data_IF_033009998395
#
_entry.id   IF_033009998395
#
_cell.length_a   1.000
_cell.length_b   1.000
_cell.length_c   1.000
_cell.angle_alpha   90.00
_cell.angle_beta   90.00
_cell.angle_gamma   90.00
#
_symmetry.space_group_name_H-M   'P 1'
#
loop_
_entity.id
_entity.type
_entity.pdbx_description
1 polymer ?
#
# COMPACT_ATOMS: atom_id res chain seq x y z
N UNK A 1 -4.22 -15.10 -13.66
CA UNK A 1 -4.00 -15.54 -12.19
C UNK A 1 -5.07 -16.43 -11.87
N UNK A 2 -4.65 -17.90 -12.01
CA UNK A 2 -5.62 -18.51 -11.45
C UNK A 2 -6.47 -18.62 -9.76
N UNK A 3 -7.70 -18.91 -10.07
CA UNK A 3 -8.03 -18.25 -8.55
C UNK A 3 -8.56 -18.83 -6.93
N UNK A 4 -7.28 -20.12 -7.35
CA UNK A 4 -7.70 -21.31 -6.35
C UNK A 4 -6.15 -21.05 -5.22
N UNK A 5 -5.21 -20.26 -5.89
CA UNK A 5 -4.07 -20.61 -5.13
C UNK A 5 -3.85 -19.30 -4.17
N UNK A 6 -4.49 -18.54 -3.53
CA UNK A 6 -4.39 -17.33 -3.45
C UNK A 6 -4.59 -16.56 -2.16
N UNK A 7 -5.17 -17.43 -1.39
CA UNK A 7 -5.92 -16.97 0.05
C UNK A 7 -4.38 -17.12 0.89
N UNK A 8 -4.27 -18.51 1.35
CA UNK A 8 -3.74 -18.92 1.89
C UNK A 8 -1.98 -18.29 1.74
N UNK A 9 -1.37 -18.13 0.66
CA UNK A 9 -0.25 -17.45 -0.37
C UNK A 9 -0.47 -15.86 0.25
N UNK A 10 -1.34 -15.32 0.25
CA UNK A 10 -1.76 -13.74 0.74
C UNK A 10 -1.07 -13.71 1.87
N UNK A 11 -2.09 -14.54 2.72
CA UNK A 11 -2.33 -14.55 4.37
C UNK A 11 -0.92 -14.82 5.05
N UNK A 12 0.49 -15.79 4.44
CA UNK A 12 1.41 -15.97 4.54
C UNK A 12 2.68 -14.80 4.27
N UNK A 13 2.15 -14.37 2.55
CA UNK A 13 3.02 -12.54 2.48
C UNK A 13 2.68 -11.67 3.59
N UNK A 14 1.13 -10.98 3.63
CA UNK A 14 0.86 -9.76 4.33
C UNK A 14 0.78 -10.42 5.89
N UNK A 15 1.08 -11.17 6.27
CA UNK A 15 0.62 -11.52 7.89
C UNK A 15 1.60 -12.78 8.74
N UNK A 16 2.25 -13.24 7.83
CA UNK A 16 3.11 -14.39 8.29
C UNK A 16 2.14 -15.75 8.93
N UNK A 17 0.95 -16.03 8.06
CA UNK A 17 0.37 -16.92 8.62
C UNK A 17 0.96 -18.39 8.00
N UNK A 18 1.67 -19.41 8.46
CA UNK A 18 2.15 -20.27 7.92
C UNK A 18 0.79 -21.66 8.92
N UNK A 19 0.45 -22.20 7.98
CA UNK A 19 -0.54 -23.62 8.29
C UNK A 19 -0.06 -24.63 8.65
N UNK A 20 0.31 -24.90 10.41
CA UNK A 20 0.99 -26.03 10.90
C UNK A 20 0.36 -27.18 10.68
N UNK A 21 0.95 -28.21 10.52
CA UNK A 21 0.28 -29.46 11.02
C UNK A 21 0.63 -29.85 11.92
N UNK A 22 1.32 -29.24 13.16
CA UNK A 22 1.15 -29.35 14.42
C UNK A 22 0.07 -28.48 15.33
N UNK A 23 -0.08 -27.84 14.84
CA UNK A 23 -1.11 -27.01 15.11
C UNK A 23 -2.76 -27.55 15.93
N UNK A 24 -2.88 -27.97 16.89
CA UNK A 24 -4.30 -28.39 17.62
C UNK A 24 -4.94 -27.61 17.09
N UNK A 25 -6.11 -28.29 16.41
CA UNK A 25 -7.91 -27.35 16.26
C UNK A 25 -8.15 -26.55 17.60
N UNK A 26 -8.18 -25.59 17.35
CA UNK A 26 -8.35 -24.12 18.51
C UNK A 26 -9.84 -24.72 19.10
N UNK A 27 -10.26 -24.82 20.36
CA UNK A 27 -11.58 -24.79 21.17
C UNK A 27 -12.19 -23.29 20.41
N UNK A 28 -13.53 -23.78 20.05
CA UNK A 28 -14.70 -23.34 20.48
C UNK A 28 -14.97 -22.00 20.29
N UNK A 29 -14.63 -20.78 19.56
CA UNK A 29 -15.09 -19.00 20.22
C UNK A 29 -13.50 -18.59 20.39
N UNK A 30 -13.12 -18.13 19.49
CA UNK A 30 -12.50 -16.89 19.59
C UNK A 30 -13.45 -15.77 19.71
N UNK A 31 -13.38 -15.15 21.14
CA UNK A 31 -14.50 -13.88 20.92
C UNK A 31 -15.01 -12.51 19.51
N UNK A 32 -14.19 -12.75 18.90
CA UNK A 32 -14.47 -11.40 17.79
C UNK A 32 -14.80 -11.66 16.76
N UNK A 33 -14.70 -12.43 16.19
CA UNK A 33 -15.38 -13.27 15.12
C UNK A 33 -16.16 -14.38 15.12
N UNK A 34 -17.61 -14.46 14.31
CA UNK A 34 -18.72 -15.28 14.24
C UNK A 34 -18.89 -15.96 13.73
N UNK A 35 -18.25 -15.54 12.60
CA UNK A 35 -18.36 -16.93 11.07
C UNK A 35 -17.28 -16.37 9.94
N UNK A 36 -17.15 -17.37 9.12
CA UNK A 36 -16.02 -17.55 8.18
C UNK A 36 -16.31 -16.40 7.34
N UNK A 37 -17.37 -15.50 7.33
CA UNK A 37 -17.50 -14.24 6.46
C UNK A 37 -16.88 -13.19 7.12
N UNK A 38 -17.06 -13.11 8.20
CA UNK A 38 -16.30 -11.75 9.21
C UNK A 38 -14.62 -12.06 8.82
N UNK A 39 -14.23 -13.70 8.84
CA UNK A 39 -12.93 -13.31 8.82
C UNK A 39 -12.73 -12.65 7.22
N UNK A 40 -13.05 -13.24 6.18
CA UNK A 40 -13.47 -13.03 4.67
C UNK A 40 -13.40 -11.37 4.76
N UNK A 41 -14.04 -10.53 5.49
CA UNK A 41 -14.57 -9.08 5.63
C UNK A 41 -13.64 -8.28 6.56
N UNK A 42 -13.02 -9.28 7.25
CA UNK A 42 -11.54 -8.33 8.14
C UNK A 42 -10.40 -8.31 7.27
N UNK A 43 -10.34 -9.60 6.63
CA UNK A 43 -8.87 -9.59 5.59
C UNK A 43 -8.89 -8.73 4.43
N UNK A 44 -10.53 -8.52 3.78
CA UNK A 44 -10.49 -8.33 2.26
C UNK A 44 -11.22 -9.21 1.29
N UNK A 45 -10.99 -9.96 1.40
CA UNK A 45 -11.63 -10.74 0.66
C UNK A 45 -13.06 -11.31 0.70
N UNK A 46 -13.74 -11.61 -0.80
CA UNK A 46 -15.34 -11.45 -1.13
C UNK A 46 -15.64 -12.77 -1.56
N UNK A 47 -14.97 -13.17 -2.85
CA UNK A 47 -14.84 -14.77 -2.82
C UNK A 47 -14.56 -15.88 -2.33
N UNK A 48 -15.74 -16.66 -2.26
CA UNK A 48 -15.18 -18.23 -1.26
C UNK A 48 -14.31 -18.74 -1.86
N UNK A 49 -12.82 -18.42 -0.64
CA UNK A 49 -11.58 -19.31 -1.66
C UNK A 49 -11.64 -20.89 -1.23
N UNK A 50 -10.93 -21.60 -2.32
CA UNK A 50 -11.09 -22.94 -2.00
C UNK A 50 -10.08 -22.94 -0.63
N UNK A 51 -10.41 -23.76 0.64
CA UNK A 51 -9.54 -23.43 1.93
C UNK A 51 -10.08 -24.61 2.39
N UNK A 52 -9.29 -25.33 2.93
CA UNK A 52 -9.80 -26.74 3.57
C UNK A 52 -10.63 -26.28 4.71
N UNK A 53 -11.69 -27.08 5.47
CA UNK A 53 -12.15 -26.44 6.54
C UNK A 53 -10.85 -26.87 7.97
N UNK A 54 -10.12 -27.37 8.23
CA UNK A 54 -9.11 -27.29 8.83
C UNK A 54 -7.98 -25.98 8.62
N UNK A 55 -7.94 -25.60 7.58
CA UNK A 55 -7.42 -24.30 7.35
C UNK A 55 -8.62 -22.80 7.52
N UNK A 56 -9.26 -23.50 7.30
CA UNK A 56 -10.22 -22.05 8.07
C UNK A 56 -10.16 -21.74 9.49
N UNK A 57 -10.63 -23.13 10.30
CA UNK A 57 -10.16 -22.89 11.51
C UNK A 57 -9.05 -22.35 11.81
N UNK A 58 -8.35 -22.61 11.41
CA UNK A 58 -6.79 -21.59 11.96
C UNK A 58 -6.64 -20.64 11.45
N UNK A 59 -6.82 -20.53 10.29
CA UNK A 59 -7.40 -18.74 9.57
C UNK A 59 -8.37 -18.26 10.97
N UNK A 60 -9.11 -18.16 11.24
CA UNK A 60 -10.14 -18.10 11.67
C UNK A 60 -9.23 -17.42 13.27
N UNK A 61 -8.71 -18.34 14.18
CA UNK A 61 -7.69 -18.16 15.01
C UNK A 61 -7.20 -17.30 14.86
N UNK A 62 -6.20 -17.38 14.06
CA UNK A 62 -4.71 -16.82 13.72
C UNK A 62 -5.48 -15.20 13.85
N UNK A 63 -6.28 -14.73 12.75
CA UNK A 63 -7.01 -13.36 12.68
C UNK A 63 -7.62 -13.48 13.97
N UNK A 64 -8.40 -13.98 15.01
CA UNK A 64 -8.97 -13.40 16.00
C UNK A 64 -7.97 -13.08 17.11
N UNK A 65 -6.86 -13.24 16.96
CA UNK A 65 -5.89 -13.37 17.91
C UNK A 65 -4.98 -12.30 16.85
N UNK A 66 -4.82 -11.97 15.99
CA UNK A 66 -4.22 -10.68 15.21
C UNK A 66 -4.78 -9.45 15.66
N UNK A 67 -6.69 -9.83 15.83
CA UNK A 67 -7.42 -8.55 15.92
C UNK A 67 -7.33 -8.25 17.36
N UNK A 68 -6.43 -9.24 18.31
CA UNK A 68 -6.53 -9.44 19.79
C UNK A 68 -5.25 -9.45 20.37
N UNK A 69 -4.86 -8.20 20.25
CA UNK A 69 -2.75 -7.99 20.59
C UNK A 69 -2.60 -8.78 21.98
N UNK A 70 -3.67 -8.68 22.85
CA UNK A 70 -3.22 -9.39 24.45
C UNK A 70 -3.40 -11.07 24.06
N UNK A 71 -3.85 -11.62 23.67
CA UNK A 71 -3.55 -13.58 23.53
C UNK A 71 -2.83 -13.47 22.97
N UNK A 72 -1.79 -13.11 22.54
CA UNK A 72 -0.45 -13.85 21.38
C UNK A 72 -1.33 -14.61 20.30
N UNK A 73 -0.88 -14.72 19.23
CA UNK A 73 -0.53 -15.31 18.01
C UNK A 73 0.30 -16.70 18.50
N UNK A 74 -0.85 -17.47 17.78
CA UNK A 74 -0.60 -19.48 17.77
C UNK A 74 0.76 -19.36 17.44
N UNK A 75 1.78 -19.90 18.66
CA UNK A 75 2.80 -19.81 18.14
C UNK A 75 3.41 -20.81 16.83
N UNK A 76 2.70 -22.30 16.81
CA UNK A 76 2.97 -23.05 15.50
C UNK A 76 3.02 -22.15 13.97
N UNK A 77 1.96 -21.48 14.01
CA UNK A 77 1.24 -20.39 12.77
C UNK A 77 2.03 -19.61 12.46
N UNK A 78 2.30 -18.42 13.52
CA UNK A 78 3.13 -17.42 13.47
C UNK A 78 4.94 -17.49 12.91
N UNK A 79 4.80 -16.97 12.03
CA UNK A 79 6.17 -17.08 10.87
C UNK A 79 7.61 -15.58 11.90
N UNK A 80 6.71 -14.64 12.72
CA UNK A 80 7.80 -13.70 13.35
C UNK A 80 7.92 -15.12 14.70
N UNK A 81 7.34 -15.93 15.00
CA UNK A 81 7.82 -16.86 16.21
C UNK A 81 9.14 -17.78 16.27
N UNK A 82 9.94 -17.85 16.98
CA UNK A 82 11.04 -18.49 17.07
C UNK A 82 10.94 -19.75 16.81
N UNK A 83 9.55 -20.49 17.74
CA UNK A 83 9.19 -21.70 17.89
C UNK A 83 8.02 -22.10 16.77
N UNK A 84 7.87 -21.32 15.46
CA UNK A 84 7.17 -21.81 14.44
C UNK A 84 8.11 -22.83 14.18
N UNK A 85 7.08 -23.44 13.49
CA UNK A 85 7.60 -24.66 11.93
C UNK A 85 8.39 -24.29 11.02
N UNK A 86 8.38 -23.22 10.61
CA UNK A 86 8.83 -22.58 9.94
C UNK A 86 9.36 -20.86 9.76
N UNK A 87 9.95 -20.45 10.63
CA UNK A 87 10.03 -19.01 11.22
C UNK A 87 10.51 -18.30 10.01
N UNK A 88 10.36 -16.95 10.11
CA UNK A 88 11.17 -16.29 9.19
C UNK A 88 12.81 -15.98 8.93
N UNK A 89 12.91 -16.32 10.53
CA UNK A 89 14.95 -15.99 10.98
C UNK A 89 15.37 -16.99 10.63
N UNK A 90 14.94 -18.16 9.95
CA UNK A 90 15.57 -19.05 9.22
C UNK A 90 15.65 -19.00 7.81
N UNK A 91 14.95 -18.28 7.04
CA UNK A 91 14.82 -18.51 5.80
C UNK A 91 15.29 -17.47 4.93
N UNK A 92 15.36 -16.12 6.07
CA UNK A 92 15.66 -15.08 5.47
C UNK A 92 16.33 -13.90 6.16
N UNK A 93 17.43 -13.24 6.27
CA UNK A 93 18.70 -12.69 6.76
C UNK A 93 18.11 -11.36 6.29
N UNK A 94 18.02 -10.74 7.36
CA UNK A 94 17.55 -9.30 7.08
C UNK A 94 18.55 -8.43 7.34
N UNK A 95 20.20 -8.82 7.33
CA UNK A 95 21.30 -8.08 7.43
C UNK A 95 21.21 -7.76 5.75
N UNK A 96 20.42 -8.13 4.64
CA UNK A 96 20.59 -7.89 3.26
C UNK A 96 19.10 -6.37 3.73
N UNK A 97 18.56 -6.11 4.21
CA UNK A 97 17.94 -4.86 4.91
C UNK A 97 18.67 -3.68 5.91
N UNK A 98 18.97 -2.16 5.54
CA UNK A 98 19.01 -1.18 5.64
C UNK A 98 18.02 -0.31 5.53
N UNK A 99 18.27 -0.04 7.16
CA UNK A 99 17.38 0.91 7.53
C UNK A 99 17.84 2.20 7.62
N UNK A 100 17.44 3.07 6.44
CA UNK A 100 18.13 4.61 6.42
C UNK A 100 17.88 5.40 6.65
N UNK A 101 16.20 5.67 7.18
CA UNK A 101 15.87 6.95 7.89
C UNK A 101 14.50 6.25 8.97
N UNK A 102 13.92 7.09 10.04
CA UNK A 102 12.33 6.66 10.48
C UNK A 102 12.22 5.52 10.13
N UNK A 103 11.16 5.99 8.72
CA UNK A 103 10.44 5.37 8.44
C UNK A 103 11.38 4.61 6.93
N UNK A 104 12.31 4.81 6.63
CA UNK A 104 12.68 4.25 5.41
C UNK A 104 13.83 2.85 5.39
N UNK A 105 13.29 1.95 4.85
CA UNK A 105 13.94 0.49 4.74
C UNK A 105 14.75 0.56 2.64
N UNK A 106 16.23 0.10 2.65
CA UNK A 106 16.51 -0.43 1.33
C UNK A 106 16.99 -1.52 1.28
N UNK A 107 16.56 -2.14 0.56
CA UNK A 107 17.16 -3.66 0.17
C UNK A 107 18.19 -3.71 -0.85
N UNK A 108 19.43 -4.95 -0.45
CA UNK A 108 20.43 -4.83 -0.70
C UNK A 108 20.00 -6.86 -1.28
N UNK A 109 19.14 -6.57 -2.83
CA UNK A 109 19.02 -7.65 -3.43
C UNK A 109 19.95 -7.59 -4.41
N UNK A 110 19.84 -9.13 -5.20
CA UNK A 110 20.51 -9.62 -5.89
C UNK A 110 20.17 -8.65 -7.71
N UNK A 111 21.26 -7.50 -7.84
CA UNK A 111 21.21 -7.03 -8.86
C UNK A 111 20.25 -7.55 -10.18
N UNK A 112 19.62 -6.60 -10.85
CA UNK A 112 19.58 -7.07 -12.32
C UNK A 112 20.11 -5.81 -13.58
N UNK A 113 20.45 -6.95 -14.41
CA UNK A 113 21.58 -6.17 -15.42
C UNK A 113 20.63 -4.85 -16.36
N UNK A 114 19.10 -4.84 -15.86
CA UNK A 114 17.88 -4.37 -16.50
C UNK A 114 17.99 -2.94 -16.09
N UNK A 115 18.41 -2.54 -14.58
CA UNK A 115 18.22 -1.72 -13.92
C UNK A 115 19.20 -1.22 -12.78
N UNK A 116 19.41 0.14 -12.66
CA UNK A 116 20.52 0.63 -11.74
C UNK A 116 19.67 0.88 -10.00
N UNK A 117 18.83 1.04 -9.91
CA UNK A 117 18.26 1.12 -8.96
C UNK A 117 17.54 -0.22 -7.62
N UNK A 118 17.88 0.56 -6.71
CA UNK A 118 17.35 -0.10 -5.57
C UNK A 118 15.66 -0.38 -4.70
N UNK A 119 15.25 -1.39 -4.25
CA UNK A 119 13.82 -1.20 -3.74
C UNK A 119 13.90 -0.65 -2.50
N UNK A 120 13.08 0.86 -2.43
CA UNK A 120 12.87 1.32 -1.00
C UNK A 120 11.55 1.20 -0.66
N UNK A 121 11.02 0.66 0.89
CA UNK A 121 9.67 0.66 1.27
C UNK A 121 9.64 1.18 2.86
N UNK A 122 8.13 2.13 2.53
CA UNK A 122 8.40 2.85 3.94
C UNK A 122 7.20 2.27 5.74
N UNK A 123 6.96 0.77 5.03
CA UNK A 123 6.06 0.17 5.78
C UNK A 123 7.21 -0.98 6.41
N UNK A 124 7.40 -1.29 7.90
CA UNK A 124 7.61 -2.59 8.07
C UNK A 124 7.22 -4.31 7.54
N UNK A 125 5.79 -3.71 7.53
CA UNK A 125 5.10 -4.84 6.93
C UNK A 125 5.56 -4.92 5.75
N UNK A 126 5.66 -4.39 4.48
CA UNK A 126 5.79 -4.28 3.78
C UNK A 126 7.62 -4.79 3.30
N UNK A 127 8.31 -4.88 4.45
CA UNK A 127 9.72 -5.20 4.77
C UNK A 127 9.44 -6.88 4.81
N UNK A 128 8.47 -7.35 5.63
CA UNK A 128 8.37 -8.57 6.02
C UNK A 128 7.48 -8.93 4.42
N UNK A 129 6.30 -8.90 3.66
CA UNK A 129 6.08 -8.95 3.21
C UNK A 129 7.73 -9.06 1.93
N UNK A 130 8.36 -8.38 1.37
CA UNK A 130 9.73 -8.76 0.91
C UNK A 130 10.48 -9.92 1.03
N UNK A 131 10.51 -9.91 2.85
CA UNK A 131 11.08 -11.41 3.01
C UNK A 131 10.56 -12.48 2.98
N UNK A 132 9.25 -12.66 2.89
CA UNK A 132 8.79 -13.81 2.89
C UNK A 132 8.47 -13.58 1.57
N UNK A 133 8.64 -13.43 0.47
CA UNK A 133 8.21 -12.86 -1.20
C UNK A 133 9.95 -13.72 -1.56
N UNK A 134 11.05 -13.61 -0.74
CA UNK A 134 12.14 -14.30 -1.25
C UNK A 134 12.25 -15.48 -1.05
N UNK A 135 11.79 -15.65 0.57
CA UNK A 135 12.10 -16.99 1.08
C UNK A 135 11.30 -17.91 0.31
N UNK A 136 10.00 -17.53 0.01
CA UNK A 136 9.47 -18.53 -0.51
C UNK A 136 10.34 -19.50 -2.35
N UNK A 137 11.12 -18.39 -2.54
CA UNK A 137 11.40 -18.48 -3.77
C UNK A 137 12.84 -18.37 -3.88
N UNK A 138 13.69 -18.98 -3.05
CA UNK A 138 15.19 -18.56 -3.02
C UNK A 138 15.96 -18.69 -4.49
N UNK A 139 16.67 -17.54 -4.72
CA UNK A 139 17.29 -17.42 -5.64
C UNK A 139 17.07 -17.18 -7.28
N UNK A 140 15.45 -16.91 -7.16
CA UNK A 140 14.83 -16.81 -8.08
C UNK A 140 14.29 -15.25 -8.57
N UNK A 141 14.53 -14.42 -7.36
CA UNK A 141 14.26 -13.14 -7.66
C UNK A 141 15.41 -12.19 -7.26
N UNK A 142 14.84 -10.98 -8.67
CA UNK A 142 16.22 -10.03 -8.80
C UNK A 142 15.29 -8.85 -8.00
N UNK A 143 15.85 -7.55 -7.75
CA UNK A 143 15.14 -6.29 -7.36
C UNK A 143 13.72 -5.51 -8.44
N UNK A 144 13.72 -6.03 -9.96
CA UNK A 144 13.46 -5.88 -11.16
C UNK A 144 12.18 -7.00 -10.80
N UNK A 145 11.91 -8.15 -10.18
CA UNK A 145 11.00 -9.16 -10.22
C UNK A 145 10.51 -8.84 -9.28
N UNK A 146 10.90 -8.32 -8.49
CA UNK A 146 10.18 -8.36 -6.51
C UNK A 146 9.57 -6.43 -6.89
N UNK A 147 10.50 -5.68 -7.69
CA UNK A 147 9.17 -4.85 -8.38
C UNK A 147 8.05 -4.98 -8.86
N UNK A 148 7.96 -5.56 -10.06
CA UNK A 148 7.05 -6.35 -10.37
C UNK A 148 5.50 -6.88 -9.79
N UNK A 149 5.93 -7.97 -8.90
CA UNK A 149 5.44 -8.34 -8.18
C UNK A 149 4.23 -7.31 -7.22
N UNK A 150 5.48 -6.12 -6.72
CA UNK A 150 4.75 -5.09 -5.85
C UNK A 150 3.87 -4.30 -6.26
N UNK A 151 4.48 -3.53 -7.43
CA UNK A 151 3.51 -3.15 -8.39
C UNK A 151 2.28 -3.65 -8.94
N UNK A 152 2.21 -5.29 -9.34
CA UNK A 152 1.10 -5.99 -9.57
C UNK A 152 0.02 -5.95 -8.48
N UNK A 153 0.50 -6.06 -7.37
CA UNK A 153 -0.26 -6.26 -5.93
C UNK A 153 -0.58 -4.68 -5.32
N UNK A 154 -0.29 -3.99 -6.17
CA UNK A 154 -0.14 -1.99 -5.76
C UNK A 154 0.73 -1.87 -4.06
N UNK A 155 1.63 -2.25 -4.09
CA UNK A 155 2.14 -1.85 -2.49
C UNK A 155 3.01 -1.43 -3.04
N UNK A 156 2.90 -0.13 -1.91
CA UNK A 156 3.63 0.85 -2.08
C UNK A 156 5.24 0.37 -1.66
N UNK A 157 5.97 1.04 -2.89
CA UNK A 157 7.69 0.99 -2.84
C UNK A 157 8.09 2.17 -3.76
N UNK A 158 9.76 2.16 -3.39
CA UNK A 158 10.91 2.84 -4.58
C UNK A 158 11.54 2.68 -5.18
N UNK A 159 11.91 3.13 -6.26
CA UNK A 159 12.64 2.53 -7.15
C UNK A 159 13.84 3.67 -7.12
N UNK A 160 14.68 3.37 -6.03
CA UNK A 160 15.92 4.41 -5.61
C UNK A 160 17.00 4.38 -6.23
N UNK A 161 17.65 5.80 -6.51
CA UNK A 161 18.90 5.48 -7.26
C UNK A 161 19.58 6.41 -6.29
N UNK A 162 21.04 5.91 -5.77
CA UNK A 162 21.72 7.04 -5.39
C UNK A 162 22.88 7.44 -5.95
N UNK A 163 22.66 8.67 -5.91
CA UNK A 163 23.53 9.80 -6.51
C UNK A 163 23.91 11.13 -5.70
N UNK A 164 24.90 11.49 -5.73
CA UNK A 164 25.26 12.47 -5.47
C UNK A 164 24.52 14.22 -5.42
N UNK A 165 24.69 15.14 -4.62
CA UNK A 165 23.89 16.18 -5.06
C UNK A 165 25.03 17.42 -3.93
N UNK A 166 25.19 18.66 -4.61
CA UNK A 166 25.47 19.85 -3.29
C UNK A 166 24.45 20.33 -2.74
N UNK A 167 23.33 20.44 -3.80
CA UNK A 167 22.15 21.42 -3.41
C UNK A 167 20.66 20.00 -3.64
N UNK A 168 20.17 19.66 -2.69
CA UNK A 168 19.46 18.56 -2.76
C UNK A 168 17.99 19.89 -2.67
N UNK A 169 17.08 19.46 -3.34
CA UNK A 169 15.63 20.53 -3.46
C UNK A 169 14.80 19.09 -2.99
N UNK A 170 13.66 19.15 -1.83
CA UNK A 170 12.53 18.79 -1.47
C UNK A 170 11.63 18.95 -2.47
N UNK A 171 11.20 17.98 -3.35
CA UNK A 171 9.24 18.40 -3.89
C UNK A 171 8.60 18.23 -2.71
N UNK A 172 8.45 19.45 -1.73
CA UNK A 172 7.20 18.99 -0.68
C UNK A 172 6.33 20.66 -1.26
N UNK A 173 5.88 20.69 -2.41
CA UNK A 173 4.62 21.57 -2.00
C UNK A 173 3.23 21.25 -1.49
N UNK A 174 2.87 21.98 -0.89
CA UNK A 174 0.90 21.64 -0.16
C UNK A 174 0.34 21.76 -1.48
N UNK A 175 -1.22 21.65 -1.32
CA UNK A 175 -2.08 21.49 -2.19
C UNK A 175 -2.68 23.08 -1.87
N UNK A 176 -2.51 23.89 -3.48
CA UNK A 176 -3.14 25.30 -3.68
C UNK A 176 -4.75 25.28 -4.24
N UNK A 177 -5.64 26.37 -3.76
CA UNK A 177 -6.71 26.19 -4.20
C UNK A 177 -6.68 27.01 -5.59
N UNK A 178 -6.76 25.80 -6.90
CA UNK A 178 -6.79 26.30 -8.35
C UNK A 178 -7.79 25.90 -8.75
N UNK A 179 -8.48 25.06 -8.90
CA UNK A 179 -10.02 24.53 -9.43
C UNK A 179 -10.75 24.98 -8.89
N UNK A 180 -11.23 26.10 -8.68
CA UNK A 180 -12.69 27.07 -8.26
C UNK A 180 -14.41 26.41 -8.58
N UNK A 181 -14.90 26.12 -8.18
CA UNK A 181 -16.32 26.39 -8.89
C UNK A 181 -17.24 27.11 -7.52
N UNK A 182 -18.22 27.13 -8.15
CA UNK A 182 -19.30 27.93 -7.30
C UNK A 182 -19.82 27.09 -6.32
N UNK A 183 -20.49 28.05 -5.52
CA UNK A 183 -21.23 27.54 -4.50
C UNK A 183 -22.35 26.54 -5.08
N UNK A 184 -23.13 25.82 -4.71
CA UNK A 184 -23.87 24.10 -5.04
C UNK A 184 -23.91 23.97 -6.72
N UNK A 185 -22.37 24.22 -7.23
CA UNK A 185 -22.40 23.27 -8.17
C UNK A 185 -22.61 21.85 -8.68
N UNK A 186 -23.49 22.15 -9.76
CA UNK A 186 -24.21 20.47 -9.78
C UNK A 186 -23.13 19.52 -10.79
N UNK A 187 -22.12 18.75 -9.53
CA UNK A 187 -21.30 18.12 -10.88
C UNK A 187 -22.35 16.99 -11.54
N UNK A 188 -21.83 16.56 -12.39
CA UNK A 188 -22.06 15.47 -13.88
C UNK A 188 -20.91 14.58 -14.24
N UNK A 189 -21.21 13.65 -14.93
CA UNK A 189 -20.28 12.79 -15.85
C UNK A 189 -19.26 13.80 -16.51
N UNK A 190 -19.55 15.06 -17.12
CA UNK A 190 -18.65 15.45 -18.06
C UNK A 190 -17.78 16.06 -16.81
N UNK A 191 -18.03 16.30 -16.15
CA UNK A 191 -17.04 16.81 -14.79
C UNK A 191 -15.75 15.87 -14.89
N UNK A 192 -16.24 14.85 -14.18
CA UNK A 192 -15.38 13.85 -13.64
C UNK A 192 -14.70 13.38 -14.86
N UNK A 193 -15.08 13.10 -16.40
CA UNK A 193 -14.30 13.17 -17.57
C UNK A 193 -13.44 13.79 -17.66
N UNK A 194 -13.62 15.52 -17.70
CA UNK A 194 -12.50 16.94 -17.69
C UNK A 194 -11.72 16.22 -16.77
N UNK A 195 -11.69 15.81 -15.47
CA UNK A 195 -11.25 15.58 -14.34
C UNK A 195 -10.02 14.87 -14.84
N UNK A 196 -10.67 13.51 -15.55
CA UNK A 196 -9.67 12.39 -15.99
C UNK A 196 -8.70 12.41 -17.06
N UNK A 197 -8.97 13.46 -17.86
CA UNK A 197 -8.51 14.15 -18.61
C UNK A 197 -6.90 14.67 -18.52
N UNK A 198 -7.12 15.67 -16.60
CA UNK A 198 -6.35 16.18 -16.50
C UNK A 198 -5.56 15.41 -15.72
N UNK A 199 -6.03 14.04 -15.23
CA UNK A 199 -5.31 13.22 -14.38
C UNK A 199 -4.37 12.56 -15.31
N UNK A 200 -4.77 11.87 -16.53
CA UNK A 200 -4.24 11.68 -17.95
C UNK A 200 -2.79 12.20 -18.03
N UNK A 201 -2.89 13.60 -17.89
CA UNK A 201 -1.50 14.65 -18.49
C UNK A 201 -0.78 14.52 -17.73
N UNK A 202 -1.34 14.59 -16.56
CA UNK A 202 0.13 14.82 -15.35
C UNK A 202 0.61 13.03 -15.47
N UNK A 203 -0.12 12.02 -15.46
CA UNK A 203 0.80 10.60 -15.40
C UNK A 203 1.65 10.34 -16.70
N UNK A 204 1.31 11.35 -17.68
CA UNK A 204 2.18 11.55 -19.21
C UNK A 204 3.52 12.39 -18.71
N UNK A 205 3.57 12.74 -17.44
CA UNK A 205 4.52 13.76 -17.07
C UNK A 205 5.96 12.47 -16.69
N UNK A 206 7.08 12.89 -16.40
CA UNK A 206 8.04 12.28 -15.87
C UNK A 206 7.98 11.82 -14.51
N UNK A 207 7.35 12.59 -13.74
CA UNK A 207 7.23 12.28 -12.06
C UNK A 207 5.77 11.41 -12.06
N UNK A 208 4.94 11.21 -13.17
CA UNK A 208 3.86 10.48 -13.28
C UNK A 208 4.37 8.71 -12.66
N UNK A 209 5.40 8.34 -13.13
CA UNK A 209 5.70 7.15 -12.30
C UNK A 209 5.06 7.35 -10.95
N UNK A 210 5.93 8.40 -9.92
CA UNK A 210 5.80 8.00 -8.80
C UNK A 210 3.85 7.88 -8.00
N UNK A 211 2.96 8.24 -8.80
CA UNK A 211 1.75 8.00 -8.88
C UNK A 211 1.15 6.61 -8.57
N UNK A 212 2.01 5.62 -9.70
CA UNK A 212 1.87 4.33 -9.53
C UNK A 212 2.72 3.69 -8.90
N UNK A 213 4.10 4.46 -8.25
CA UNK A 213 4.65 3.42 -7.25
C UNK A 213 4.17 3.68 -5.90
N UNK A 214 3.22 4.48 -5.56
CA UNK A 214 2.34 4.98 -4.27
C UNK A 214 1.03 3.72 -3.85
N UNK A 215 1.32 2.59 -4.94
CA UNK A 215 0.23 2.25 -4.65
C UNK A 215 -0.97 2.32 -4.22
N UNK A 216 -2.25 1.72 -3.22
CA UNK A 216 -3.48 2.40 -2.69
C UNK A 216 -4.31 3.00 -3.67
N UNK A 217 -4.83 3.93 -3.06
CA UNK A 217 -5.84 4.15 -4.17
C UNK A 217 -5.47 5.34 -5.05
N UNK A 218 -4.34 5.79 -4.65
CA UNK A 218 -3.38 7.32 -5.96
C UNK A 218 -2.94 6.29 -7.14
N UNK A 219 -1.91 5.26 -7.22
CA UNK A 219 -1.67 3.78 -7.76
C UNK A 219 -2.84 3.31 -8.10
N UNK A 220 -3.89 2.86 -7.51
CA UNK A 220 -4.94 1.97 -8.29
C UNK A 220 -5.86 3.07 -9.65
N UNK A 221 -5.46 4.78 -9.31
CA UNK A 221 -6.12 5.56 -10.16
C UNK A 221 -4.96 5.61 -11.09
N UNK A 222 -3.74 5.55 -10.88
CA UNK A 222 -2.84 5.99 -11.58
C UNK A 222 -2.48 4.56 -13.21
N UNK A 223 -3.05 2.99 -12.30
CA UNK A 223 -3.33 2.19 -13.42
C UNK A 223 -4.96 2.23 -14.35
N UNK A 224 -5.88 2.51 -13.55
CA UNK A 224 -7.15 3.17 -14.70
C UNK A 224 -6.68 3.78 -16.02
N UNK A 225 -6.02 5.36 -15.70
CA UNK A 225 -6.05 6.63 -16.20
C UNK A 225 -4.90 6.41 -16.91
N UNK A 226 -3.97 5.52 -16.28
CA UNK A 226 -1.89 5.69 -17.58
C UNK A 226 -1.50 4.43 -17.74
N UNK A 227 -0.33 4.08 -18.07
CA UNK A 227 0.41 3.09 -18.61
C UNK A 227 1.55 2.29 -17.17
N UNK A 228 0.74 1.47 -17.41
CA UNK A 228 1.41 0.11 -16.04
C UNK A 228 2.77 0.09 -16.00
N UNK A 229 3.43 0.58 -17.06
CA UNK A 229 5.30 -0.18 -17.34
C UNK A 229 5.92 0.81 -16.80
N UNK A 230 5.66 2.21 -16.71
CA UNK A 230 6.55 3.46 -16.51
C UNK A 230 6.84 3.03 -15.18
N UNK A 231 6.52 2.63 -14.38
CA UNK A 231 6.62 2.77 -12.87
C UNK A 231 8.21 1.61 -13.14
N UNK A 232 8.42 0.80 -13.90
CA UNK A 232 9.89 0.17 -13.49
C UNK A 232 11.27 0.16 -14.22
N UNK A 233 10.86 1.47 -14.87
CA UNK A 233 12.00 2.45 -15.45
C UNK A 233 13.01 3.00 -14.50
N UNK A 234 12.77 3.04 -13.42
CA UNK A 234 13.74 4.20 -12.17
C UNK A 234 13.56 5.39 -11.91
N UNK A 235 14.16 5.97 -11.57
CA UNK A 235 13.76 7.58 -11.36
C UNK A 235 14.13 8.26 -12.50
N UNK A 236 13.31 9.55 -12.39
CA UNK A 236 13.22 10.28 -13.99
C UNK A 236 14.16 11.28 -14.21
N UNK A 237 13.77 11.66 -15.61
CA UNK A 237 14.98 12.98 -15.74
C UNK A 237 14.84 14.05 -14.55
N UNK A 238 13.55 14.29 -14.14
CA UNK A 238 13.37 15.13 -12.72
C UNK A 238 14.19 15.50 -11.55
N UNK A 239 14.11 13.77 -11.85
CA UNK A 239 15.20 13.38 -10.48
C UNK A 239 16.43 13.35 -10.74
N UNK A 240 16.96 12.38 -12.09
CA UNK A 240 18.21 12.61 -12.52
C UNK A 240 19.08 13.17 -12.65
N UNK A 241 18.85 14.54 -13.31
CA UNK A 241 18.70 15.83 -14.13
C UNK A 241 19.11 16.65 -13.55
N UNK A 242 17.54 16.90 -12.82
CA UNK A 242 16.92 18.26 -12.23
C UNK A 242 17.42 18.26 -10.77
N UNK A 243 17.73 17.15 -9.91
CA UNK A 243 17.55 16.75 -9.13
C UNK A 243 16.62 17.01 -7.21
N UNK A 244 15.31 16.76 -8.58
CA UNK A 244 13.83 17.30 -7.97
C UNK A 244 13.23 16.43 -7.78
N UNK A 245 12.42 16.08 -7.10
CA UNK A 245 12.09 14.94 -5.97
C UNK A 245 11.97 14.46 -4.76
N UNK A 246 11.83 13.68 -4.34
CA UNK A 246 12.00 12.45 -3.26
C UNK A 246 13.40 11.66 -2.83
N UNK A 247 14.02 12.87 -1.85
CA UNK A 247 15.41 12.02 -1.57
C UNK A 247 15.36 11.66 -0.14
N UNK A 248 16.12 11.14 0.27
CA UNK A 248 16.74 10.86 1.83
C UNK A 248 18.34 10.62 1.72
N UNK A 249 18.84 11.12 2.83
CA UNK A 249 20.82 11.16 3.04
C UNK A 249 21.14 9.47 3.00
N UNK A 250 21.88 9.20 2.67
CA UNK A 250 22.50 8.14 2.70
C UNK A 250 23.38 7.60 3.78
N UNK A 251 24.08 6.82 4.08
CA UNK A 251 24.91 6.63 5.04
C UNK A 251 26.22 7.34 4.69
N UNK A 252 26.72 7.68 3.26
CA UNK A 252 27.85 7.94 2.42
C UNK A 252 27.40 9.42 2.53
N UNK A 253 28.18 10.25 2.94
CA UNK A 253 28.08 11.95 3.09
C UNK A 253 28.12 12.33 1.74
N UNK A 254 27.11 13.02 1.16
CA UNK A 254 26.91 13.81 -0.10
C UNK A 254 26.25 13.11 -0.95
N UNK A 255 25.82 11.83 -0.36
CA UNK A 255 25.16 10.66 -1.43
C UNK A 255 23.97 10.63 -0.70
N UNK A 256 22.25 10.78 -1.58
CA UNK A 256 21.24 10.80 -1.57
C UNK A 256 20.63 10.14 -2.32
N UNK A 257 19.75 9.44 -1.49
CA UNK A 257 18.98 7.68 -2.06
C UNK A 257 17.55 9.16 -2.88
N UNK A 258 17.76 8.72 -4.34
CA UNK A 258 16.61 9.52 -5.29
C UNK A 258 15.55 8.67 -6.02
N UNK A 259 14.05 9.42 -5.89
CA UNK A 259 12.89 8.97 -6.57
C UNK A 259 12.00 9.88 -6.46
N UNK A 260 11.04 9.91 -8.01
CA UNK A 260 10.06 10.88 -8.54
C UNK A 260 9.60 10.59 -6.91
N UNK A 261 8.53 12.33 -6.86
CA UNK A 261 7.57 12.40 -6.04
C UNK A 261 6.29 13.05 -6.53
N UNK A 262 5.24 13.34 -6.12
CA UNK A 262 3.84 13.85 -6.12
C UNK A 262 4.44 15.07 -5.38
N UNK A 263 3.52 16.27 -5.70
CA UNK A 263 2.95 17.15 -4.74
C UNK A 263 1.72 17.15 -4.74
N UNK A 264 1.08 18.00 -3.59
CA UNK A 264 0.35 17.88 -3.06
C UNK A 264 -1.11 18.81 -3.92
N UNK A 265 -0.64 19.05 -4.82
CA UNK A 265 -1.32 19.56 -6.01
C UNK A 265 -2.17 18.22 -6.88
N UNK A 266 -0.63 17.82 -7.30
CA UNK A 266 -0.45 16.51 -7.96
C UNK A 266 -1.45 15.53 -7.74
N UNK A 267 -1.46 14.99 -6.24
CA UNK A 267 -2.62 13.93 -5.76
C UNK A 267 -3.57 14.45 -5.93
N UNK A 268 -4.07 16.08 -5.68
CA UNK A 268 -5.28 16.68 -5.45
C UNK A 268 -5.80 16.37 -7.12
N UNK A 269 -5.09 16.63 -8.28
CA UNK A 269 -5.33 16.33 -9.64
C UNK A 269 -5.57 14.97 -9.57
N UNK A 270 -5.33 13.70 -9.15
CA UNK A 270 -5.21 12.52 -9.61
C UNK A 270 -6.43 12.12 -9.08
N UNK A 271 -6.87 12.90 -7.79
CA UNK A 271 -8.01 12.49 -6.73
C UNK A 271 -9.20 13.06 -7.59
N UNK A 272 -8.83 13.93 -8.63
CA UNK A 272 -10.13 15.04 -9.34
C UNK A 272 -10.78 15.76 -8.22
N UNK A 273 -10.02 16.59 -7.31
CA UNK A 273 -10.15 17.46 -6.67
C UNK A 273 -10.99 18.72 -6.92
N UNK A 274 -11.67 19.26 -6.62
CA UNK A 274 -12.33 20.96 -6.78
C UNK A 274 -12.43 21.52 -5.77
N UNK A 275 -12.03 23.08 -5.50
CA UNK A 275 -12.46 23.98 -4.14
C UNK A 275 -13.80 24.88 -4.54
N UNK A 276 -14.76 24.50 -4.12
CA UNK A 276 -16.03 25.11 -4.34
C UNK A 276 -16.45 26.57 -3.09
N UNK A 277 -16.54 27.57 -3.25
CA UNK A 277 -17.40 28.75 -2.42
C UNK A 277 -18.04 28.30 -1.81
N UNK A 278 -18.36 28.65 -0.72
CA UNK A 278 -19.12 28.32 0.64
C UNK A 278 -20.38 29.21 0.06
N UNK A 279 -20.21 30.24 -0.43
CA UNK A 279 -20.72 31.70 -0.30
C UNK A 279 -21.26 32.12 0.60
N UNK A 280 -19.93 31.81 1.94
CA UNK A 280 -19.48 33.02 2.61
C UNK A 280 -18.78 33.47 2.77
N UNK A 281 -18.34 34.80 2.21
CA UNK A 281 -17.72 35.29 1.91
C UNK A 281 -16.00 34.64 0.60
N UNK A 282 -15.26 34.26 1.02
CA UNK A 282 -14.27 33.94 0.44
C UNK A 282 -13.55 32.31 0.32
N UNK A 283 -14.99 31.76 2.08
CA UNK A 283 -14.03 30.92 2.49
C UNK A 283 -14.87 28.91 1.17
N UNK A 284 -13.98 28.62 1.33
CA UNK A 284 -13.57 27.38 0.37
C UNK A 284 -14.16 26.50 0.67
N UNK A 285 -14.55 25.29 0.66
CA UNK A 285 -14.28 24.00 0.88
C UNK A 285 -14.30 22.85 0.03
N UNK A 286 -13.25 21.40 0.13
CA UNK A 286 -13.20 20.96 -0.98
C UNK A 286 -13.74 19.58 -1.43
N UNK A 287 -13.98 19.00 -2.48
CA UNK A 287 -14.83 17.90 -2.89
C UNK A 287 -13.40 16.93 -3.44
N UNK A 288 -13.73 15.71 -3.65
CA UNK A 288 -13.11 14.91 -4.55
C UNK A 288 -13.81 13.74 -5.32
N UNK A 289 -13.53 13.42 -6.46
CA UNK A 289 -13.86 12.41 -7.15
C UNK A 289 -13.67 10.82 -6.35
N UNK A 290 -12.42 10.97 -5.95
CA UNK A 290 -11.77 9.89 -5.09
C UNK A 290 -11.30 9.91 -3.83
N UNK A 291 -11.08 9.22 -2.99
CA UNK A 291 -10.71 9.40 -1.53
C UNK A 291 -9.24 10.08 -1.21
N UNK A 292 -8.97 11.07 -0.79
CA UNK A 292 -7.72 11.16 -0.18
C UNK A 292 -7.33 10.72 0.24
N UNK A 293 -5.72 10.30 0.07
CA UNK A 293 -4.97 9.14 0.47
C UNK A 293 -5.08 9.02 1.49
N UNK A 294 -4.70 10.06 2.81
CA UNK A 294 -4.55 9.79 4.15
C UNK A 294 -5.86 9.42 4.59
N UNK A 295 -7.06 9.60 4.27
CA UNK A 295 -8.31 9.15 4.46
C UNK A 295 -8.50 7.63 3.91
N UNK A 296 -7.85 7.28 3.07
CA UNK A 296 -8.06 5.67 2.68
C UNK A 296 -6.78 5.36 3.24
N UNK A 297 -5.88 5.50 3.61
CA UNK A 297 -4.69 4.21 4.32
C UNK A 297 -5.51 4.81 5.70
N UNK A 298 -6.08 5.63 6.55
CA UNK A 298 -6.20 5.67 8.16
C UNK A 298 -7.85 4.50 8.35
N UNK A 299 -8.79 4.63 7.41
CA UNK A 299 -10.23 4.18 7.28
C UNK A 299 -9.98 2.55 7.49
N UNK A 300 -8.95 2.01 7.04
CA UNK A 300 -8.80 0.68 7.05
C UNK A 300 -9.15 -0.28 5.43
N UNK A 301 -9.21 0.66 4.36
CA UNK A 301 -8.70 0.14 3.37
C UNK A 301 -7.33 0.49 2.62
N UNK A 302 -6.55 0.56 3.63
CA UNK A 302 -5.25 0.10 3.83
C UNK A 302 -4.53 -0.63 3.90
N UNK A 303 -5.03 -1.80 3.98
CA UNK A 303 -4.29 -3.46 3.83
C UNK A 303 -2.80 -3.30 3.21
N UNK A 304 -1.70 -4.21 3.47
CA UNK A 304 -0.05 -4.53 3.19
C UNK A 304 -0.23 -4.22 1.50
N UNK A 305 -1.23 -4.99 0.72
CA UNK A 305 -1.65 -4.54 -0.73
C UNK A 305 -3.09 -4.66 -0.84
N UNK A 306 -3.25 -4.74 -2.43
CA UNK A 306 -4.91 -4.13 -2.66
C UNK A 306 -5.65 -5.33 -2.89
N UNK A 307 -6.70 -5.29 -2.31
CA UNK A 307 -7.70 -6.86 -2.27
C UNK A 307 -8.98 -6.71 -2.82
N UNK A 308 -9.24 -7.57 -2.89
CA UNK A 308 -10.90 -7.78 -3.71
C UNK A 308 -11.98 -6.81 -3.32
N UNK A 309 -11.71 -6.50 -1.62
CA UNK A 309 -12.56 -5.33 -1.38
C UNK A 309 -12.19 -4.07 -1.91
N UNK A 310 -10.74 -3.63 -1.98
CA UNK A 310 -10.82 -2.75 -2.67
C UNK A 310 -10.79 -1.83 -3.70
N UNK A 311 -10.67 -3.49 -4.76
CA UNK A 311 -10.90 -3.31 -6.11
C UNK A 311 -12.69 -3.01 -6.96
N UNK A 312 -13.68 -3.78 -5.75
CA UNK A 312 -15.16 -4.14 -5.82
C UNK A 312 -15.65 -2.22 -5.75
N UNK A 313 -14.96 -1.71 -4.73
CA UNK A 313 -15.37 -0.82 -3.81
C UNK A 313 -14.73 0.41 -5.27
N UNK A 314 -13.52 0.07 -6.03
CA UNK A 314 -13.06 1.15 -6.94
C UNK A 314 -14.14 1.40 -7.74
N UNK A 315 -14.29 0.07 -8.41
CA UNK A 315 -15.32 -0.60 -9.43
C UNK A 315 -16.66 0.23 -9.48
N UNK A 316 -17.08 -0.55 -8.25
CA UNK A 316 -18.47 -0.01 -8.19
C UNK A 316 -18.49 1.30 -8.13
N UNK A 317 -17.82 2.30 -7.38
CA UNK A 317 -17.54 3.82 -7.50
C UNK A 317 -17.82 4.53 -8.74
N UNK A 318 -16.57 3.97 -9.72
CA UNK A 318 -16.69 4.37 -11.25
C UNK A 318 -18.32 4.04 -12.00
N UNK A 319 -18.70 2.70 -11.28
CA UNK A 319 -19.61 2.42 -12.10
C UNK A 319 -21.35 3.25 -11.80
N UNK A 320 -21.25 3.81 -10.69
CA UNK A 320 -21.47 4.72 -10.17
C UNK A 320 -21.99 6.35 -10.60
N UNK A 321 -20.22 6.58 -10.33
CA UNK A 321 -20.24 7.95 -11.41
C UNK A 321 -21.00 8.09 -12.70
N UNK A 322 -20.15 6.90 -13.66
CA UNK A 322 -20.71 6.93 -14.67
C UNK A 322 -21.86 7.09 -15.17
N UNK A 323 -22.71 6.27 -13.84
CA UNK A 323 -24.55 6.08 -14.07
C UNK A 323 -24.95 7.86 -13.57
N UNK A 324 -24.13 8.56 -13.46
CA UNK A 324 -24.56 9.63 -12.40
C UNK A 324 -25.56 9.67 -11.15
N UNK A 325 -25.16 8.69 -10.63
CA UNK A 325 -25.31 8.19 -9.56
C UNK A 325 -24.11 8.85 -7.94
N UNK A 326 -23.09 9.32 -8.56
CA UNK A 326 -22.06 9.73 -7.61
C UNK A 326 -21.66 10.83 -7.96
N UNK A 327 -20.92 11.81 -6.79
CA UNK A 327 -20.94 13.02 -6.80
C UNK A 327 -19.65 12.90 -6.38
N UNK A 328 -18.99 14.15 -6.61
CA UNK A 328 -17.55 14.25 -5.68
C UNK A 328 -18.09 14.43 -4.08
N UNK A 329 -17.21 13.65 -3.30
CA UNK A 329 -17.04 14.12 -1.90
C UNK A 329 -16.14 14.96 -1.02
N UNK A 330 -17.11 15.45 -0.09
CA UNK A 330 -15.96 16.37 1.14
C UNK A 330 -15.38 15.01 1.39
N UNK A 331 -13.64 15.43 2.36
CA UNK A 331 -13.21 14.91 2.98
C UNK A 331 -13.83 13.76 4.22
N UNK A 332 -14.97 14.62 4.53
CA UNK A 332 -15.77 13.91 5.82
C UNK A 332 -16.94 12.89 5.29
N UNK A 333 -17.48 13.17 4.20
CA UNK A 333 -18.20 12.13 3.68
C UNK A 333 -17.39 10.97 3.07
N UNK A 334 -16.05 11.43 2.24
CA UNK A 334 -14.89 10.10 2.49
C UNK A 334 -14.96 9.11 3.53
N UNK A 335 -14.54 9.99 4.73
CA UNK A 335 -14.16 9.40 5.52
C UNK A 335 -15.37 8.11 6.30
N UNK A 336 -16.40 8.49 6.19
CA UNK A 336 -17.68 8.08 6.68
C UNK A 336 -17.80 6.97 5.05
N UNK A 337 -17.69 7.28 4.02
CA UNK A 337 -17.66 5.87 3.08
C UNK A 337 -16.77 5.23 2.75
N UNK A 338 -15.49 5.40 2.89
CA UNK A 338 -14.59 4.41 3.33
C UNK A 338 -14.45 3.65 4.36
N UNK A 339 -15.10 4.28 5.57
CA UNK A 339 -14.63 3.23 6.86
C UNK A 339 -15.01 1.84 6.64
N UNK A 340 -13.98 1.34 7.03
CA UNK A 340 -13.74 -0.71 6.91
C UNK A 340 -14.71 -0.79 8.30
N UNK A 341 -14.94 -2.00 8.44
CA UNK A 341 -15.16 -2.78 9.72
C UNK A 341 -13.98 -2.63 10.93
N UNK A 342 -14.42 -3.04 12.43
CA UNK A 342 -14.10 -1.98 13.62
C UNK A 342 -12.46 -3.24 13.35
N UNK A 343 -12.67 -4.12 13.01
CA UNK A 343 -11.69 -5.38 13.05
C UNK A 343 -11.06 -5.63 12.41
N UNK A 344 -11.41 -5.13 10.97
CA UNK A 344 -10.04 -4.62 9.72
C UNK A 344 -9.20 -3.42 11.04
N UNK A 345 -9.50 -2.75 11.50
CA UNK A 345 -8.50 -1.28 11.54
C UNK A 345 -7.77 -2.21 12.78
N UNK A 346 -8.15 -2.73 13.62
CA UNK A 346 -7.56 -3.55 14.87
C UNK A 346 -6.44 -4.06 14.24
N UNK A 347 -7.04 -5.50 13.50
CA UNK A 347 -6.09 -6.35 12.78
C UNK A 347 -4.82 -5.73 12.25
N UNK A 348 -5.36 -4.59 11.56
CA UNK A 348 -4.36 -3.99 10.66
C UNK A 348 -3.43 -3.17 11.45
N UNK A 349 -3.46 -1.93 12.52
CA UNK A 349 -2.76 -1.53 13.60
C UNK A 349 -2.09 -2.97 14.39
N UNK A 350 -2.27 -3.86 15.03
CA UNK A 350 -1.60 -4.78 15.58
C UNK A 350 -0.51 -5.24 14.51
N UNK A 351 -1.14 -5.96 13.37
CA UNK A 351 -0.04 -6.54 12.50
C UNK A 351 1.16 -5.04 11.82
N UNK A 352 1.05 -3.83 11.83
CA UNK A 352 1.74 -3.10 11.76
C UNK A 352 2.88 -2.75 12.82
N UNK A 353 2.15 -3.12 14.20
CA UNK A 353 3.17 -2.98 15.41
C UNK A 353 3.87 -4.04 15.57
N UNK A 354 3.37 -5.23 15.51
CA UNK A 354 4.23 -6.68 15.58
C UNK A 354 5.38 -6.15 14.52
N UNK A 355 4.79 -5.94 13.30
CA UNK A 355 6.19 -6.13 12.28
C UNK A 355 7.19 -5.16 12.53
N UNK A 356 6.85 -3.58 13.03
CA UNK A 356 7.73 -2.88 13.32
C UNK A 356 8.65 -3.48 14.58
N UNK A 357 8.12 -3.95 15.37
CA UNK A 357 8.70 -4.34 16.75
C UNK A 357 10.06 -5.55 16.04
N UNK A 358 9.52 -6.21 15.20
CA UNK A 358 10.30 -7.82 14.72
C UNK A 358 11.62 -6.92 13.91
N UNK A 359 10.90 -5.96 13.17
CA UNK A 359 12.21 -5.13 11.91
C UNK A 359 12.86 -4.77 12.74
N UNK A 360 12.73 -3.88 13.51
CA UNK A 360 13.70 -3.04 14.43
C UNK A 360 14.11 -4.02 15.63
N UNK A 361 14.00 -4.95 16.41
CA UNK A 361 14.80 -5.79 16.97
C UNK A 361 16.06 -6.86 16.11
N UNK A 362 15.64 -6.78 14.86
CA UNK A 362 16.20 -7.86 14.32
C UNK A 362 17.47 -7.33 13.30
N UNK A 363 17.09 -5.62 12.77
CA UNK A 363 18.23 -4.90 11.29
C UNK A 363 19.02 -4.15 12.63
N UNK A 364 18.77 -4.08 13.88
CA UNK A 364 19.94 -3.01 15.17
C UNK A 364 21.07 -4.20 15.64
N UNK A 365 20.27 -5.46 15.91
CA UNK A 365 21.16 -6.61 16.47
C UNK A 365 22.52 -7.15 15.81
N UNK A 366 22.98 -6.46 15.08
CA UNK A 366 24.67 -6.72 13.97
C UNK A 366 25.42 -5.79 13.87
#
# INVERSE_FOLDING_TARGET
MDAETNLLVSLRLMYGFNPSPTAQTPHPQAPNLRSWSDVLGVIGTKSEPDVSDRDKVLIHEFISCLIDSSSGLPAPSDDLNATSDQPLATSFALDTVERISEDLYVFKLPPSPSCKWVIGVDRPTTVLYICRLVASAPNTHTVLTIAYHLLEHHIPFHTLLLQASSEPEQLNLPYADNANRFNKHQFTTADFNSAMLECRALLGRPQGRAAILRGGIVGRIAREFGSKESGLQGPSIEVTVHHSGYFVPSKHDGYFYWDDDLTGEEIACLCGTYCLYTGRGEQTTTVSWFPPPDVWDKQGYGWPGWTETNEEFFQQWIADIRKGNAKPLSRQNWWRKVRSIKNTRSMLKNNRERAKAYVELNIHAM
#
